data_IF_472021773445
#
_entry.id   IF_472021773445
#
_cell.length_a   1.000
_cell.length_b   1.000
_cell.length_c   1.000
_cell.angle_alpha   90.00
_cell.angle_beta   90.00
_cell.angle_gamma   90.00
#
_symmetry.space_group_name_H-M   'P 1'
#
loop_
_entity.id
_entity.type
_entity.pdbx_description
1 polymer ?
#
# COMPACT_ATOMS: atom_id res chain seq x y z
N UNK A 1 -2.15 17.65 14.67
CA UNK A 1 -1.18 16.94 14.71
C UNK A 1 -0.74 17.76 13.00
N UNK A 2 0.72 18.08 12.91
CA UNK A 2 1.17 18.88 11.91
C UNK A 2 2.46 17.97 11.71
N UNK A 3 2.06 16.97 10.12
CA UNK A 3 3.17 16.08 9.68
C UNK A 3 4.17 16.34 8.96
N UNK A 4 5.29 16.21 8.75
CA UNK A 4 5.87 16.63 7.65
C UNK A 4 6.72 15.40 7.22
N UNK A 5 6.80 15.27 5.68
CA UNK A 5 7.28 13.84 5.27
C UNK A 5 8.51 14.08 4.86
N UNK A 6 9.42 12.85 4.82
CA UNK A 6 10.19 12.96 3.63
C UNK A 6 9.65 12.62 2.33
N UNK A 7 10.21 12.45 0.97
CA UNK A 7 9.46 12.16 0.06
C UNK A 7 10.16 10.91 -0.95
N UNK A 8 11.50 10.65 -0.32
CA UNK A 8 12.11 9.49 -1.18
C UNK A 8 12.58 8.30 -0.70
N UNK A 9 11.78 7.24 -0.52
CA UNK A 9 11.45 5.84 0.29
C UNK A 9 10.18 6.39 1.31
N UNK A 10 9.20 7.59 1.04
CA UNK A 10 8.43 7.07 1.63
C UNK A 10 7.04 7.79 1.01
N UNK A 11 7.17 8.54 0.01
CA UNK A 11 6.36 8.91 -1.20
C UNK A 11 6.00 8.19 -2.44
N UNK A 12 7.86 8.39 -2.96
CA UNK A 12 8.31 7.63 -4.27
C UNK A 12 8.98 6.48 -4.02
N UNK A 13 8.95 5.98 -4.96
CA UNK A 13 9.68 4.80 -5.05
C UNK A 13 10.91 5.05 -5.77
N UNK A 14 12.02 5.15 -5.32
CA UNK A 14 13.42 5.53 -5.64
C UNK A 14 14.21 5.15 -5.93
N UNK A 15 14.49 4.14 -5.00
CA UNK A 15 15.51 2.89 -4.97
C UNK A 15 15.13 2.02 -6.53
N UNK A 16 13.72 1.24 -6.56
CA UNK A 16 13.47 0.42 -7.63
C UNK A 16 13.28 1.42 -9.19
N UNK A 17 13.08 2.61 -8.99
CA UNK A 17 13.25 3.64 -10.21
C UNK A 17 14.56 3.96 -10.83
N UNK A 18 15.46 4.03 -9.75
CA UNK A 18 16.88 4.52 -9.94
C UNK A 18 17.83 3.20 -10.76
N UNK A 19 17.36 2.00 -9.98
CA UNK A 19 17.71 0.71 -10.85
C UNK A 19 17.44 0.41 -11.68
N UNK A 20 15.95 0.84 -12.20
CA UNK A 20 15.79 0.61 -13.28
C UNK A 20 16.21 1.62 -14.30
N UNK A 21 15.96 2.85 -14.31
CA UNK A 21 16.76 3.51 -14.63
C UNK A 21 17.81 4.31 -15.91
N UNK A 22 18.71 3.34 -14.64
CA UNK A 22 20.14 2.90 -14.91
C UNK A 22 20.36 2.01 -15.58
N UNK A 23 19.14 0.78 -15.77
CA UNK A 23 19.68 -0.71 -15.63
C UNK A 23 20.79 -1.31 -15.17
N UNK A 24 20.45 -1.58 -13.83
CA UNK A 24 21.31 -1.86 -12.69
C UNK A 24 20.29 -2.83 -12.14
N UNK A 25 21.05 -4.27 -11.96
CA UNK A 25 20.39 -5.32 -11.07
C UNK A 25 19.34 -4.93 -10.44
N UNK A 26 18.59 -5.57 -10.19
CA UNK A 26 17.13 -5.58 -9.50
C UNK A 26 16.76 -5.45 -8.18
N UNK A 27 18.35 -6.43 -7.55
CA UNK A 27 17.87 -6.92 -6.17
C UNK A 27 17.98 -5.26 -4.79
N UNK A 28 16.72 -5.91 -4.08
CA UNK A 28 16.40 -4.58 -3.02
C UNK A 28 18.20 -4.47 -2.46
N UNK A 29 18.45 -3.14 -2.23
CA UNK A 29 19.51 -2.84 -1.29
C UNK A 29 19.68 -3.30 0.37
N UNK A 30 20.40 -4.26 0.93
CA UNK A 30 20.36 -4.68 2.26
C UNK A 30 20.81 -3.63 2.77
N UNK A 31 21.45 -2.44 2.62
CA UNK A 31 22.30 -1.18 3.29
C UNK A 31 22.07 0.28 2.73
N UNK A 32 22.59 0.85 3.05
CA UNK A 32 22.12 2.18 2.33
C UNK A 32 23.48 2.80 1.71
N UNK A 33 24.58 2.36 1.99
CA UNK A 33 25.92 2.27 1.66
C UNK A 33 25.84 1.35 0.26
N UNK A 34 25.00 0.40 -0.14
CA UNK A 34 25.21 0.13 -1.63
C UNK A 34 25.93 0.69 -2.59
N UNK A 35 27.03 -0.04 -3.13
CA UNK A 35 27.61 0.52 -4.38
C UNK A 35 27.00 0.72 -5.62
N UNK A 36 25.71 0.11 -6.02
CA UNK A 36 25.13 0.72 -7.09
C UNK A 36 24.89 1.69 -7.21
N UNK A 37 24.20 2.25 -5.78
CA UNK A 37 23.37 4.00 -5.60
C UNK A 37 24.88 5.08 -5.40
N UNK A 38 25.68 4.50 -4.41
CA UNK A 38 27.09 5.85 -4.22
C UNK A 38 27.36 5.41 -5.66
N UNK A 39 27.95 4.91 -6.49
CA UNK A 39 28.78 4.61 -7.36
C UNK A 39 28.45 5.59 -8.62
N UNK A 40 27.23 5.26 -8.74
CA UNK A 40 26.17 6.31 -10.07
C UNK A 40 25.40 7.15 -10.08
N UNK A 41 25.21 7.21 -8.34
CA UNK A 41 24.89 8.72 -8.20
C UNK A 41 24.51 9.99 -8.91
N UNK A 42 25.68 9.83 -9.13
CA UNK A 42 26.29 11.18 -10.19
C UNK A 42 25.72 11.20 -11.70
N UNK A 43 25.75 10.41 -12.30
CA UNK A 43 24.64 10.15 -13.45
C UNK A 43 23.55 10.62 -13.42
N UNK A 44 22.46 10.50 -12.30
CA UNK A 44 21.36 11.27 -12.05
C UNK A 44 21.28 12.51 -11.30
N UNK A 45 22.32 13.30 -10.39
CA UNK A 45 22.38 14.07 -9.57
C UNK A 45 21.68 15.28 -9.93
N UNK A 46 21.98 15.42 -12.01
CA UNK A 46 21.41 16.38 -12.35
C UNK A 46 20.14 16.47 -13.57
N UNK A 47 20.26 15.13 -13.61
CA UNK A 47 19.18 14.27 -14.37
C UNK A 47 17.55 15.20 -14.24
N UNK A 48 16.46 15.83 -14.57
CA UNK A 48 15.43 16.02 -14.71
C UNK A 48 13.99 15.21 -14.88
N UNK A 49 14.78 14.66 -15.64
CA UNK A 49 13.70 13.25 -16.12
C UNK A 49 13.47 12.21 -15.12
N UNK A 50 14.90 11.43 -14.58
CA UNK A 50 14.82 11.11 -13.75
C UNK A 50 14.40 11.31 -12.69
N UNK A 51 14.53 12.39 -12.09
CA UNK A 51 14.31 13.07 -10.58
C UNK A 51 12.26 13.46 -10.46
N UNK A 52 11.71 13.59 -11.97
CA UNK A 52 10.06 13.74 -11.88
C UNK A 52 9.66 12.80 -12.45
N UNK A 53 10.73 11.57 -13.43
CA UNK A 53 9.76 10.05 -13.52
C UNK A 53 9.55 9.29 -12.60
N UNK A 54 9.90 9.40 -10.52
CA UNK A 54 9.93 8.91 -9.61
C UNK A 54 8.76 8.42 -9.67
N UNK A 55 7.85 7.00 -9.79
CA UNK A 55 6.76 6.80 -9.52
C UNK A 55 6.30 6.71 -7.75
N UNK A 56 5.40 6.83 -7.70
CA UNK A 56 4.37 6.63 -6.05
C UNK A 56 4.33 5.21 -5.41
N UNK A 57 4.78 5.06 -4.08
CA UNK A 57 4.94 4.00 -3.28
C UNK A 57 3.51 3.66 -3.32
N UNK A 58 2.60 4.45 -3.32
CA UNK A 58 1.17 3.78 -2.95
C UNK A 58 -0.17 5.18 -3.31
N UNK A 59 -1.25 4.70 -4.35
CA UNK A 59 -1.85 6.04 -4.57
C UNK A 59 -2.29 6.53 -3.69
N UNK A 60 -2.17 8.37 -3.77
CA UNK A 60 -2.60 9.14 -3.41
C UNK A 60 -4.03 9.40 -2.57
N UNK A 61 -4.91 8.54 -2.84
CA UNK A 61 -5.92 8.43 -2.13
C UNK A 61 -5.91 7.76 -1.07
N UNK A 62 -4.97 6.79 -0.96
CA UNK A 62 -4.67 6.68 0.79
C UNK A 62 -4.16 7.52 1.82
N UNK A 63 -3.46 9.01 1.14
CA UNK A 63 -2.90 9.32 2.40
C UNK A 63 -4.05 10.47 3.23
N UNK A 64 -4.68 9.79 4.18
CA UNK A 64 -5.18 10.25 4.95
C UNK A 64 -5.34 11.82 5.61
N UNK A 65 -4.53 12.64 5.47
CA UNK A 65 -4.02 13.70 6.00
C UNK A 65 -2.92 14.59 5.23
N UNK A 66 -3.26 15.94 5.03
CA UNK A 66 -2.79 16.73 4.33
C UNK A 66 -1.09 17.16 5.24
N UNK A 67 0.06 16.83 4.22
CA UNK A 67 1.36 17.18 4.97
C UNK A 67 0.92 18.27 5.34
N UNK A 68 2.20 19.05 6.49
CA UNK A 68 2.53 20.39 6.48
C UNK A 68 3.77 20.89 6.36
N UNK A 69 4.46 19.62 5.36
CA UNK A 69 5.88 20.34 5.28
C UNK A 69 6.47 18.97 3.99
N UNK A 70 7.13 19.35 2.98
CA UNK A 70 8.20 17.87 2.32
C UNK A 70 9.32 18.50 3.03
N UNK A 71 10.37 17.92 3.06
CA UNK A 71 11.67 18.02 3.22
C UNK A 71 12.32 16.69 2.74
N UNK A 72 13.33 17.20 1.42
CA UNK A 72 14.41 16.46 0.72
C UNK A 72 15.67 16.39 0.73
N UNK A 73 16.52 15.95 0.74
CA UNK A 73 17.83 15.97 0.12
C UNK A 73 17.99 16.16 -1.21
N UNK A 74 16.71 15.86 -2.18
CA UNK A 74 17.13 15.89 -3.40
C UNK A 74 18.31 17.12 -4.18
N UNK A 75 19.00 16.82 -4.86
CA UNK A 75 19.75 17.80 -5.78
C UNK A 75 19.49 18.18 -6.71
N UNK A 76 18.04 18.36 -6.90
CA UNK A 76 17.30 18.98 -7.92
C UNK A 76 16.72 20.08 -7.30
N UNK A 77 16.07 21.29 -7.99
CA UNK A 77 15.16 22.29 -7.58
C UNK A 77 14.09 22.12 -7.25
N UNK A 78 13.60 22.75 -6.36
CA UNK A 78 12.14 22.71 -5.73
C UNK A 78 10.98 23.15 -6.37
N UNK A 79 11.13 23.80 -7.76
CA UNK A 79 10.63 23.56 -8.90
C UNK A 79 10.22 21.63 -9.51
N UNK A 80 11.52 21.57 -9.66
CA UNK A 80 11.10 19.74 -10.17
C UNK A 80 10.77 18.88 -9.30
N UNK A 81 10.88 18.93 -8.35
CA UNK A 81 10.67 17.89 -6.57
C UNK A 81 8.69 18.74 -6.78
N UNK A 82 8.27 19.77 -6.73
CA UNK A 82 7.14 19.95 -6.72
C UNK A 82 6.23 19.30 -8.12
N UNK A 83 6.82 19.18 -8.97
CA UNK A 83 6.30 18.89 -10.81
C UNK A 83 6.27 17.29 -10.26
N UNK A 84 7.11 16.53 -9.62
CA UNK A 84 6.82 15.34 -9.24
C UNK A 84 5.95 14.93 -8.50
N UNK A 85 5.84 15.66 -7.55
CA UNK A 85 4.69 15.28 -6.53
C UNK A 85 3.59 15.52 -6.90
N UNK A 86 3.36 16.73 -7.83
CA UNK A 86 1.81 16.90 -8.08
C UNK A 86 1.42 16.49 -8.97
N UNK A 87 2.44 15.50 -10.13
CA UNK A 87 2.24 14.86 -11.24
C UNK A 87 1.56 13.16 -11.01
N UNK A 88 2.15 13.00 -9.87
CA UNK A 88 1.93 11.61 -8.68
C UNK A 88 0.91 11.34 -8.14
N UNK A 89 0.22 12.95 -8.30
CA UNK A 89 -1.45 13.31 -7.47
C UNK A 89 -1.15 13.31 -5.91
N UNK A 90 0.46 13.93 -5.17
CA UNK A 90 0.47 14.58 -4.39
C UNK A 90 -0.18 15.85 -4.00
N UNK A 91 -0.50 15.97 -2.65
CA UNK A 91 -0.81 17.75 -2.49
C UNK A 91 0.32 18.54 -2.65
N UNK A 92 -0.04 20.30 -3.49
CA UNK A 92 1.05 20.93 -3.20
C UNK A 92 1.14 21.14 -1.98
N UNK A 93 2.30 21.22 -1.26
CA UNK A 93 2.88 22.10 -0.10
C UNK A 93 3.72 22.54 0.04
N UNK A 94 4.36 23.30 1.23
CA UNK A 94 5.51 23.61 1.15
C UNK A 94 6.83 22.82 1.10
N UNK A 95 7.59 22.81 0.27
CA UNK A 95 8.41 21.79 -0.16
C UNK A 95 10.30 22.56 0.65
N UNK A 96 11.23 22.14 1.15
CA UNK A 96 12.29 22.28 1.50
C UNK A 96 13.33 21.09 1.06
N UNK A 97 14.25 21.66 -0.15
CA UNK A 97 15.32 20.78 -0.60
C UNK A 97 16.83 20.73 -0.04
N UNK A 98 17.11 20.41 1.04
CA UNK A 98 18.16 20.77 1.93
C UNK A 98 19.83 20.51 1.03
N UNK A 99 19.17 19.84 -0.07
CA UNK A 99 20.52 18.98 -1.28
C UNK A 99 20.98 18.35 -0.82
N UNK A 100 21.96 17.18 -1.23
CA UNK A 100 22.70 16.00 -0.80
C UNK A 100 23.80 16.15 0.60
N UNK A 101 23.10 15.64 1.39
CA UNK A 101 23.92 15.53 2.68
C UNK A 101 23.65 16.65 3.71
N UNK A 102 22.63 17.51 3.40
CA UNK A 102 22.36 18.64 4.13
C UNK A 102 21.10 17.87 5.24
N UNK A 103 21.56 18.78 6.34
CA UNK A 103 20.59 18.55 7.14
C UNK A 103 19.30 18.87 7.11
N UNK A 104 17.86 18.14 8.00
CA UNK A 104 16.61 18.85 7.46
C UNK A 104 16.45 18.86 9.30
N UNK A 105 17.15 19.36 9.89
CA UNK A 105 16.88 19.59 11.65
C UNK A 105 16.19 21.18 11.33
N UNK A 106 17.02 22.09 10.86
CA UNK A 106 16.61 23.55 10.89
C UNK A 106 15.27 23.74 10.12
N UNK A 107 15.07 23.17 8.46
CA UNK A 107 13.97 23.21 7.93
C UNK A 107 12.75 22.48 8.76
N UNK A 108 12.67 21.86 10.01
CA UNK A 108 11.78 20.98 10.78
C UNK A 108 11.51 21.55 11.75
N UNK A 109 12.39 21.97 12.76
CA UNK A 109 12.41 22.57 13.94
C UNK A 109 11.48 23.73 14.16
N UNK A 110 10.48 22.84 15.41
CA UNK A 110 8.90 23.96 15.71
C UNK A 110 8.20 23.85 14.70
N UNK A 111 8.17 23.32 13.27
CA UNK A 111 7.50 23.37 12.36
C UNK A 111 6.63 22.15 12.29
N UNK A 112 7.38 20.78 12.65
CA UNK A 112 6.42 19.67 12.69
C UNK A 112 5.90 18.82 14.15
N UNK A 113 5.27 18.57 14.39
CA UNK A 113 4.81 17.55 15.34
C UNK A 113 5.62 16.05 15.47
N UNK A 114 5.48 15.69 13.89
CA UNK A 114 6.12 14.54 13.74
C UNK A 114 6.76 14.84 12.18
N UNK A 115 8.01 13.83 12.31
CA UNK A 115 8.38 13.80 10.94
C UNK A 115 8.33 12.00 10.17
N UNK A 116 8.12 11.79 9.50
CA UNK A 116 8.15 10.64 8.58
C UNK A 116 9.26 10.26 7.49
N UNK A 117 10.07 9.40 7.68
CA UNK A 117 11.90 9.45 7.56
C UNK A 117 11.90 8.16 6.67
N UNK A 118 12.26 7.05 5.80
CA UNK A 118 13.33 5.87 5.55
C UNK A 118 14.91 6.07 5.80
N UNK A 119 15.62 7.45 6.22
CA UNK A 119 17.27 7.18 6.47
C UNK A 119 17.30 7.07 8.17
N UNK A 120 17.43 5.84 8.08
CA UNK A 120 18.07 6.05 9.35
C UNK A 120 18.91 7.03 10.04
N UNK A 121 19.83 7.28 9.40
CA UNK A 121 20.69 8.49 9.53
C UNK A 121 20.46 9.78 10.03
N UNK A 122 19.28 9.98 8.86
CA UNK A 122 18.12 11.20 9.48
C UNK A 122 17.45 11.18 10.63
N UNK A 123 16.92 10.07 10.72
CA UNK A 123 15.98 9.81 11.86
C UNK A 123 16.65 10.05 13.47
N UNK A 124 18.31 9.43 13.42
CA UNK A 124 18.55 9.52 14.33
C UNK A 124 19.22 10.80 14.90
N UNK A 125 19.86 11.40 13.77
CA UNK A 125 19.96 13.07 13.79
C UNK A 125 18.41 14.10 14.23
N UNK A 126 17.40 13.62 13.52
CA UNK A 126 16.22 14.53 14.11
C UNK A 126 15.99 14.41 15.08
N UNK A 127 16.23 12.56 15.61
CA UNK A 127 15.30 12.73 17.13
C UNK A 127 16.34 13.55 18.35
N UNK A 128 17.82 13.24 17.93
CA UNK A 128 18.62 13.72 18.84
C UNK A 128 18.73 14.97 19.04
N UNK A 129 17.94 15.76 17.95
CA UNK A 129 17.68 17.40 17.63
C UNK A 129 16.21 17.57 18.48
N UNK A 130 15.76 16.66 18.87
CA UNK A 130 14.40 16.46 19.58
C UNK A 130 12.95 16.95 18.76
N UNK A 131 13.41 16.62 17.40
CA UNK A 131 12.36 16.42 16.11
C UNK A 131 11.69 15.27 16.55
N UNK A 132 10.49 14.80 16.70
CA UNK A 132 9.79 13.49 16.54
C UNK A 132 9.46 13.22 15.72
N UNK A 133 10.84 12.08 14.85
CA UNK A 133 10.66 11.06 13.98
C UNK A 133 10.65 9.76 13.98
N UNK A 134 9.60 9.11 13.31
CA UNK A 134 9.23 7.77 12.75
C UNK A 134 10.08 7.48 11.62
N UNK A 135 10.43 5.90 11.89
CA UNK A 135 11.09 5.49 10.57
C UNK A 135 10.01 4.50 9.95
N UNK A 136 10.00 4.81 8.34
CA UNK A 136 9.25 3.52 7.80
C UNK A 136 10.05 2.77 7.53
N UNK A 137 9.86 1.07 7.21
CA UNK A 137 10.78 -0.12 6.92
C UNK A 137 10.94 -0.45 5.40
N UNK A 138 11.76 0.52 4.70
CA UNK A 138 12.60 -0.17 3.63
C UNK A 138 13.74 -0.98 3.62
N UNK A 139 13.84 -1.48 1.97
CA UNK A 139 15.03 -2.68 2.44
C UNK A 139 16.53 -2.40 3.31
N UNK A 140 16.88 -1.11 3.36
CA UNK A 140 18.33 -0.59 3.55
C UNK A 140 17.95 -0.52 5.17
N UNK A 141 16.88 -0.37 5.79
CA UNK A 141 16.70 -0.02 6.96
C UNK A 141 16.32 -1.35 7.81
N UNK A 142 15.90 -2.58 7.09
CA UNK A 142 14.96 -3.22 8.24
C UNK A 142 15.85 -4.09 9.58
N UNK A 143 16.93 -4.24 9.85
CA UNK A 143 18.28 -4.63 10.60
C UNK A 143 18.48 -3.11 11.73
N UNK A 144 18.13 -1.83 11.46
CA UNK A 144 18.33 -1.20 12.72
C UNK A 144 16.82 -1.47 13.50
N UNK A 145 17.48 -1.14 14.72
CA UNK A 145 15.96 -1.10 15.84
C UNK A 145 16.43 0.33 16.79
N UNK A 146 14.88 0.71 16.21
CA UNK A 146 13.79 1.86 16.83
C UNK A 146 12.77 1.80 17.69
N UNK A 147 12.73 0.33 17.85
CA UNK A 147 11.76 0.15 19.08
C UNK A 147 10.22 0.30 17.96
N UNK A 148 9.52 0.82 19.49
CA UNK A 148 8.23 1.50 18.80
C UNK A 148 8.33 2.93 17.79
N UNK A 149 9.10 3.60 17.22
CA UNK A 149 9.58 4.59 16.47
C UNK A 149 9.42 3.85 14.94
N UNK A 150 9.00 2.63 14.79
CA UNK A 150 9.15 1.73 13.15
C UNK A 150 7.57 1.65 13.35
N UNK A 151 7.39 2.37 11.61
CA UNK A 151 6.36 1.91 11.15
C UNK A 151 6.32 1.03 9.36
N UNK A 152 5.55 -0.07 9.17
CA UNK A 152 5.99 -0.99 7.74
C UNK A 152 5.63 -0.18 6.63
N UNK A 153 4.43 0.74 6.83
CA UNK A 153 4.38 1.80 5.96
C UNK A 153 3.52 3.20 6.42
N UNK A 154 3.51 4.13 5.19
CA UNK A 154 2.22 5.13 5.55
C UNK A 154 1.31 4.90 6.45
N UNK A 155 0.72 4.15 5.28
CA UNK A 155 -0.64 3.63 5.98
C UNK A 155 -0.70 3.00 7.27
N UNK A 156 0.01 2.68 7.83
CA UNK A 156 0.21 1.95 8.97
C UNK A 156 0.27 3.24 9.95
N UNK A 157 1.30 4.11 10.03
CA UNK A 157 1.54 5.43 10.62
C UNK A 157 0.18 6.01 10.62
N UNK A 158 -0.35 5.72 9.31
CA UNK A 158 -1.76 6.81 9.41
C UNK A 158 -3.21 6.31 10.36
N UNK A 159 -3.37 5.30 10.39
CA UNK A 159 -3.68 4.34 11.18
C UNK A 159 -3.83 4.77 12.88
N UNK A 160 -2.72 4.67 13.53
CA UNK A 160 -2.15 4.31 14.50
C UNK A 160 -2.20 5.85 15.19
N UNK A 161 -2.18 6.71 14.23
CA UNK A 161 -2.38 8.25 14.31
C UNK A 161 -3.79 8.58 14.26
N UNK A 162 -4.64 8.14 13.90
CA UNK A 162 -6.27 8.24 13.89
C UNK A 162 -7.03 8.78 12.88
N UNK A 163 -5.27 9.21 11.82
CA UNK A 163 -5.75 9.68 11.05
C UNK A 163 -6.48 9.00 10.01
N UNK A 164 -7.98 9.39 9.38
CA UNK A 164 -9.34 9.08 8.86
C UNK A 164 -9.26 9.85 7.25
N UNK A 165 -9.97 9.38 6.33
CA UNK A 165 -10.22 9.98 4.78
C UNK A 165 -10.89 10.95 5.63
N UNK A 166 -10.91 12.69 5.27
CA UNK A 166 -11.85 13.44 5.55
C UNK A 166 -13.48 13.65 5.15
N UNK A 167 -13.60 12.44 4.50
CA UNK A 167 -15.06 12.13 4.10
C UNK A 167 -15.75 10.78 4.86
N UNK A 168 -14.43 10.27 6.08
CA UNK A 168 -14.95 8.56 6.69
C UNK A 168 -16.24 8.36 7.12
N UNK A 169 -17.05 8.34 6.87
CA UNK A 169 -18.63 7.71 7.56
C UNK A 169 -18.18 6.24 8.56
N UNK A 170 -18.50 6.43 9.74
CA UNK A 170 -18.58 4.89 10.34
C UNK A 170 -19.89 5.07 10.61
N UNK A 171 -20.90 3.77 10.26
CA UNK A 171 -22.21 3.01 10.18
C UNK A 171 -21.74 1.80 11.75
N UNK A 172 -22.95 1.49 12.54
CA UNK A 172 -22.39 0.48 13.31
C UNK A 172 -22.82 -0.93 12.36
N UNK A 173 -22.44 -1.98 12.28
CA UNK A 173 -22.47 -3.07 11.94
C UNK A 173 -23.86 -3.97 12.35
N UNK A 174 -24.88 -3.93 11.52
CA UNK A 174 -26.51 -4.99 11.72
C UNK A 174 -25.65 -6.06 12.62
N UNK A 175 -26.67 -5.84 13.89
CA UNK A 175 -26.71 -7.76 15.04
C UNK A 175 -25.08 -7.13 15.44
N UNK A 176 -24.60 -6.37 15.40
CA UNK A 176 -23.18 -6.03 16.27
C UNK A 176 -23.32 -4.58 16.69
N UNK A 177 -24.38 -3.93 17.04
CA UNK A 177 -24.33 -2.59 17.19
C UNK A 177 -23.37 -2.10 18.77
N UNK A 178 -23.05 -0.85 18.73
CA UNK A 178 -21.84 -0.73 19.76
C UNK A 178 -20.80 -1.42 20.20
N UNK A 179 -20.26 -2.79 18.92
CA UNK A 179 -19.55 -3.26 19.39
C UNK A 179 -18.23 -3.30 18.11
N UNK A 180 -19.21 -3.51 16.78
CA UNK A 180 -18.04 -2.87 15.42
C UNK A 180 -19.24 -1.90 14.75
N UNK A 181 -17.99 -0.98 14.17
CA UNK A 181 -18.56 -0.21 13.09
C UNK A 181 -17.71 -0.39 11.74
N UNK A 182 -18.28 -0.51 10.82
CA UNK A 182 -17.93 -0.20 9.50
C UNK A 182 -17.67 1.13 8.83
N UNK A 183 -16.92 1.06 7.83
CA UNK A 183 -16.72 2.77 7.50
C UNK A 183 -16.99 2.66 5.67
N UNK A 184 -17.51 3.73 5.33
CA UNK A 184 -17.42 3.90 3.67
C UNK A 184 -15.94 3.90 3.16
N UNK A 185 -14.94 3.35 3.70
CA UNK A 185 -13.93 3.20 3.09
C UNK A 185 -13.27 1.88 3.40
N UNK A 186 -14.61 0.93 3.90
CA UNK A 186 -14.12 -0.42 3.75
C UNK A 186 -13.56 -0.84 5.05
N UNK A 187 -13.60 -0.21 5.73
CA UNK A 187 -13.00 -0.66 7.84
C UNK A 187 -13.83 -0.85 8.45
N UNK A 188 -12.58 -2.19 9.11
CA UNK A 188 -14.06 -1.72 10.56
C UNK A 188 -13.16 -2.11 11.86
N UNK A 189 -14.00 -1.70 12.70
CA UNK A 189 -13.06 -0.86 13.65
C UNK A 189 -14.07 -1.95 14.95
N UNK A 190 -13.34 -2.17 15.74
CA UNK A 190 -14.40 -3.17 17.11
C UNK A 190 -13.79 -1.62 18.17
N UNK A 191 -15.19 -1.34 18.71
CA UNK A 191 -15.33 -0.66 19.87
C UNK A 191 -15.01 -1.31 21.11
N UNK A 192 -14.29 -0.53 22.02
CA UNK A 192 -13.90 -0.97 23.55
C UNK A 192 -14.98 -1.24 24.24
N UNK A 193 -14.55 -2.12 25.20
CA UNK A 193 -15.85 -2.35 26.05
C UNK A 193 -15.40 -2.05 27.17
N UNK A 194 -16.47 -1.00 27.23
CA UNK A 194 -16.10 -0.58 29.24
C UNK A 194 -15.89 -1.69 29.61
N UNK A 195 -15.07 -1.73 30.76
CA UNK A 195 -14.68 -2.72 31.68
C UNK A 195 -14.29 -4.19 31.50
N UNK A 196 -12.40 -4.17 31.67
CA UNK A 196 -12.00 -5.27 32.15
C UNK A 196 -10.08 -4.63 31.60
N UNK A 197 -9.58 -3.78 32.39
CA UNK A 197 -8.64 -3.55 32.34
C UNK A 197 -7.50 -3.31 31.25
N UNK A 198 -8.34 -3.44 30.03
CA UNK A 198 -7.45 -2.84 28.94
C UNK A 198 -8.00 -1.75 28.31
N UNK A 199 -6.91 -1.10 27.52
CA UNK A 199 -6.80 0.41 27.23
C UNK A 199 -8.17 0.17 26.32
N UNK A 200 -8.72 1.49 26.71
CA UNK A 200 -10.05 1.79 26.25
C UNK A 200 -10.24 2.43 24.31
N UNK A 201 -9.42 1.95 23.91
CA UNK A 201 -9.28 1.98 22.52
C UNK A 201 -9.81 1.48 21.14
N UNK A 202 -10.62 1.93 20.58
CA UNK A 202 -11.09 0.91 19.62
C UNK A 202 -9.77 0.87 18.03
N UNK A 203 -10.12 -0.56 17.76
CA UNK A 203 -9.33 -1.28 16.64
C UNK A 203 -9.66 -1.47 15.80
N UNK A 204 -8.64 -1.09 14.26
CA UNK A 204 -8.64 -1.23 13.05
C UNK A 204 -8.70 -3.26 13.33
N UNK A 205 -10.02 -3.63 12.30
CA UNK A 205 -9.56 -5.36 12.71
C UNK A 205 -8.64 -5.23 11.19
N UNK A 206 -7.92 -6.38 11.54
CA UNK A 206 -7.21 -7.21 10.29
C UNK A 206 -8.34 -7.63 9.42
N UNK A 207 -7.84 -7.77 8.08
CA UNK A 207 -8.46 -8.20 7.21
C UNK A 207 -7.85 -9.49 6.82
N UNK A 208 -9.12 -10.69 6.50
CA UNK A 208 -8.22 -12.15 5.84
C UNK A 208 -8.72 -12.13 4.15
N UNK A 209 -7.96 -12.93 3.36
CA UNK A 209 -8.29 -13.40 1.92
C UNK A 209 -8.61 -14.23 1.88
N UNK A 210 -9.91 -14.70 1.13
CA UNK A 210 -10.51 -16.32 0.53
C UNK A 210 -9.71 -16.35 -0.54
N UNK A 211 -9.95 -17.88 -1.01
CA UNK A 211 -9.84 -18.26 -1.69
C UNK A 211 -9.69 -17.83 -3.01
N UNK A 212 -10.60 -17.14 -3.20
CA UNK A 212 -11.28 -16.17 -4.66
C UNK A 212 -10.66 -14.76 -4.50
N UNK A 213 -10.12 -14.82 -3.37
CA UNK A 213 -9.49 -12.99 -3.59
C UNK A 213 -10.12 -12.51 -2.58
N UNK A 214 -10.92 -12.69 -2.32
CA UNK A 214 -11.80 -11.41 -1.89
C UNK A 214 -11.69 -11.44 -0.43
N UNK A 215 -11.80 -9.74 0.26
CA UNK A 215 -11.26 -9.37 1.39
C UNK A 215 -12.59 -10.33 2.47
N UNK A 216 -11.92 -10.60 3.67
CA UNK A 216 -13.50 -11.32 5.02
C UNK A 216 -12.88 -10.34 6.14
N UNK A 217 -13.60 -10.34 6.85
CA UNK A 217 -13.51 -9.89 8.47
C UNK A 217 -14.17 -10.95 9.46
N UNK A 218 -13.71 -11.80 10.32
CA UNK A 218 -14.25 -11.93 11.33
C UNK A 218 -14.56 -11.41 12.56
N UNK A 219 -16.29 -11.12 13.07
CA UNK A 219 -16.75 -10.40 14.19
C UNK A 219 -17.17 -11.33 15.29
N UNK A 220 -16.72 -10.65 16.40
CA UNK A 220 -17.19 -11.61 17.64
C UNK A 220 -18.00 -11.36 18.29
N UNK A 221 -19.27 -11.99 18.41
CA UNK A 221 -20.18 -11.24 19.89
C UNK A 221 -20.76 -12.72 20.26
N UNK A 222 -20.85 -12.09 21.98
CA UNK A 222 -21.21 -13.60 22.55
C UNK A 222 -20.34 -14.91 22.64
N UNK A 223 -18.86 -14.68 22.58
CA UNK A 223 -17.67 -15.52 22.26
C UNK A 223 -18.14 -16.39 20.86
N UNK A 224 -19.13 -16.20 19.85
CA UNK A 224 -19.38 -17.02 18.79
C UNK A 224 -19.11 -15.64 17.41
N UNK A 225 -17.94 -16.53 16.78
CA UNK A 225 -17.12 -15.71 15.77
C UNK A 225 -17.95 -16.10 14.54
N UNK A 226 -18.23 -14.77 13.93
CA UNK A 226 -18.76 -15.20 12.58
C UNK A 226 -17.72 -14.57 11.34
N UNK A 227 -17.64 -15.16 9.96
CA UNK A 227 -17.10 -14.11 9.02
C UNK A 227 -17.38 -14.24 7.83
N UNK A 228 -17.53 -12.62 7.51
CA UNK A 228 -18.31 -12.43 6.35
C UNK A 228 -17.52 -11.62 5.44
N UNK A 229 -18.00 -11.33 3.74
CA UNK A 229 -17.06 -10.66 3.01
C UNK A 229 -17.62 -9.20 3.45
N UNK A 230 -15.88 -8.66 2.80
CA UNK A 230 -16.13 -7.34 3.72
C UNK A 230 -16.85 -6.18 2.79
N UNK A 231 -17.04 -6.29 1.53
CA UNK A 231 -17.67 -5.78 1.02
C UNK A 231 -19.44 -5.79 0.80
N UNK A 232 -19.98 -7.04 1.48
CA UNK A 232 -21.11 -6.79 1.48
C UNK A 232 -21.84 -6.16 2.80
N UNK A 233 -20.63 -6.18 4.06
CA UNK A 233 -20.61 -5.64 4.98
C UNK A 233 -21.35 -3.96 4.61
N UNK A 234 -19.41 -3.62 3.86
CA UNK A 234 -20.11 -2.32 3.42
C UNK A 234 -21.24 -2.41 2.75
N UNK A 235 -21.88 -2.86 1.72
CA UNK A 235 -22.84 -2.15 0.57
C UNK A 235 -24.12 -2.30 1.80
N UNK A 236 -23.97 -3.57 2.50
CA UNK A 236 -25.29 -3.73 3.52
C UNK A 236 -25.29 -2.58 4.73
N UNK A 237 -24.77 -1.96 4.90
CA UNK A 237 -24.27 -0.79 5.57
C UNK A 237 -25.07 0.41 5.66
N UNK A 238 -24.58 0.70 4.37
CA UNK A 238 -24.41 2.23 3.42
C UNK A 238 -25.66 1.79 2.29
N UNK A 239 -25.87 1.20 1.79
CA UNK A 239 -26.90 1.08 0.48
C UNK A 239 -28.13 0.41 1.17
N UNK A 240 -28.19 -0.20 2.29
CA UNK A 240 -29.74 -1.12 2.48
C UNK A 240 -28.23 -2.54 2.32
N UNK A 241 -29.89 -3.95 3.07
CA UNK A 241 -29.77 -4.88 2.36
C UNK A 241 -30.36 -5.71 1.29
N UNK A 242 -29.82 -5.91 0.00
CA UNK A 242 -30.73 -6.06 -0.99
C UNK A 242 -30.61 -8.14 -1.08
N UNK A 243 -32.19 -8.85 -0.71
CA UNK A 243 -31.73 -9.99 -1.06
C UNK A 243 -31.57 -10.79 -2.27
N UNK A 244 -31.02 -11.68 -2.61
CA UNK A 244 -30.45 -12.13 -3.85
C UNK A 244 -30.13 -11.50 -5.31
N UNK A 245 -29.30 -10.40 -4.71
CA UNK A 245 -28.62 -9.45 -5.35
C UNK A 245 -27.14 -10.13 -4.56
N UNK A 246 -26.09 -9.41 -5.62
CA UNK A 246 -24.79 -9.74 -5.23
C UNK A 246 -24.00 -8.08 -5.41
N UNK A 247 -22.81 -8.20 -4.75
CA UNK A 247 -22.49 -6.59 -4.41
C UNK A 247 -21.86 -6.93 -5.53
N UNK A 248 -21.26 -5.55 -6.91
CA UNK A 248 -20.20 -5.75 -7.93
C UNK A 248 -19.38 -4.93 -7.30
N UNK A 249 -17.90 -4.56 -8.23
CA UNK A 249 -16.97 -3.68 -7.71
C UNK A 249 -16.54 -3.20 -9.16
N UNK A 250 -17.35 -1.86 -8.89
CA UNK A 250 -17.57 -1.06 -10.41
C UNK A 250 -16.20 -1.11 -11.17
N UNK A 251 -14.89 -0.90 -10.91
CA UNK A 251 -13.70 -0.47 -11.00
C UNK A 251 -12.96 -2.18 -11.34
N UNK A 252 -13.90 -3.22 -10.94
CA UNK A 252 -13.69 -4.83 -11.27
C UNK A 252 -12.34 -5.06 -10.23
N UNK A 253 -11.63 -4.10 -9.28
CA UNK A 253 -11.44 -4.38 -8.07
C UNK A 253 -11.84 -4.86 -7.03
N UNK A 254 -11.60 -6.34 -6.94
CA UNK A 254 -11.77 -6.78 -5.50
C UNK A 254 -11.54 -6.50 -4.23
N UNK A 255 -10.52 -6.13 -4.33
CA UNK A 255 -10.00 -5.40 -2.81
C UNK A 255 -10.26 -3.29 -2.62
N UNK A 256 -11.01 -3.57 -3.88
CA UNK A 256 -11.67 -1.62 -3.83
C UNK A 256 -12.64 -1.86 -2.65
N UNK A 257 -12.60 -2.24 -1.55
CA UNK A 257 -14.27 -2.11 -0.65
C UNK A 257 -14.97 -0.49 0.04
N UNK A 258 -14.64 0.54 -0.68
CA UNK A 258 -15.34 1.75 -0.70
C UNK A 258 -16.57 1.73 -1.45
N UNK A 259 -17.46 2.41 -0.63
CA UNK A 259 -18.67 2.40 -0.97
C UNK A 259 -19.30 2.87 -2.70
N UNK A 260 -17.76 4.00 -2.48
CA UNK A 260 -18.04 4.66 -4.37
C UNK A 260 -17.72 4.00 -5.41
N UNK A 261 -17.16 2.81 -4.92
CA UNK A 261 -16.88 1.58 -5.94
C UNK A 261 -18.25 0.14 -5.80
N UNK A 262 -18.91 0.02 -5.29
CA UNK A 262 -19.66 -0.74 -4.49
C UNK A 262 -21.55 -0.36 -4.96
N UNK A 263 -21.84 -1.52 -5.71
CA UNK A 263 -23.08 -1.51 -6.36
C UNK A 263 -24.12 -2.74 -6.20
N UNK A 264 -25.29 -2.85 -5.63
CA UNK A 264 -25.82 -3.84 -6.03
C UNK A 264 -26.34 -4.41 -6.79
N UNK A 265 -26.09 -5.37 -7.95
CA UNK A 265 -26.41 -5.97 -9.23
C UNK A 265 -27.26 -7.46 -9.31
N UNK A 266 -27.75 -7.67 -10.14
CA UNK A 266 -28.30 -9.23 -10.08
C UNK A 266 -27.35 -10.04 -10.86
N UNK A 267 -27.25 -11.18 -10.48
CA UNK A 267 -26.03 -12.08 -10.85
C UNK A 267 -26.03 -12.03 -12.47
N UNK A 268 -26.75 -11.66 -13.22
CA UNK A 268 -26.51 -11.23 -14.45
C UNK A 268 -26.00 -10.17 -15.33
N UNK A 269 -26.19 -8.92 -14.56
CA UNK A 269 -25.48 -7.74 -14.72
C UNK A 269 -23.70 -7.91 -14.42
N UNK A 270 -23.92 -8.56 -13.17
CA UNK A 270 -22.71 -8.47 -12.90
C UNK A 270 -21.48 -9.67 -13.84
N UNK A 271 -22.55 -10.84 -14.38
CA UNK A 271 -21.53 -11.45 -15.11
C UNK A 271 -21.16 -10.84 -16.55
N UNK A 272 -22.09 -9.60 -17.27
CA UNK A 272 -21.96 -9.30 -17.99
C UNK A 272 -20.83 -8.28 -17.96
N UNK A 273 -21.13 -6.96 -16.55
CA UNK A 273 -19.41 -6.34 -16.45
C UNK A 273 -18.44 -6.78 -16.38
N UNK A 274 -18.63 -8.22 -15.86
CA UNK A 274 -16.78 -8.63 -15.83
C UNK A 274 -16.78 -9.81 -17.71
N UNK A 275 -17.90 -9.42 -17.96
CA UNK A 275 -17.32 -10.35 -20.12
C UNK A 275 -16.78 -8.83 -20.17
N UNK A 276 -17.72 -7.70 -20.23
CA UNK A 276 -17.66 -6.45 -20.59
C UNK A 276 -15.81 -5.74 -20.32
N UNK A 277 -15.89 -5.99 -19.21
CA UNK A 277 -14.05 -5.58 -18.59
C UNK A 277 -12.94 -6.44 -18.72
N UNK A 278 -13.43 -7.65 -19.19
CA UNK A 278 -12.84 -8.63 -19.54
C UNK A 278 -12.17 -9.19 -18.32
N UNK A 279 -13.16 -9.36 -16.71
CA UNK A 279 -12.34 -9.56 -15.67
C UNK A 279 -12.03 -10.97 -15.18
N UNK A 280 -13.02 -11.81 -16.28
CA UNK A 280 -12.94 -13.55 -16.45
C UNK A 280 -10.75 -13.69 -16.61
N UNK A 281 -10.42 -14.11 -15.22
CA UNK A 281 -9.10 -14.34 -15.25
C UNK A 281 -9.46 -16.14 -15.51
N UNK A 282 -9.62 -16.28 -16.68
CA UNK A 282 -10.42 -17.56 -17.00
C UNK A 282 -8.86 -18.71 -16.97
N UNK A 283 -9.38 -19.68 -16.59
CA UNK A 283 -8.70 -21.19 -16.91
C UNK A 283 -8.44 -21.80 -17.90
N UNK A 284 -8.50 -20.91 -19.28
CA UNK A 284 -8.03 -20.74 -20.28
C UNK A 284 -6.76 -19.23 -20.44
N UNK A 285 -6.29 -18.61 -19.52
CA UNK A 285 -5.20 -17.64 -19.68
C UNK A 285 -3.96 -18.67 -20.54
N UNK A 286 -3.31 -18.29 -21.67
CA UNK A 286 -2.81 -18.91 -22.57
C UNK A 286 -1.47 -17.87 -22.04
N UNK A 287 -0.36 -18.78 -21.47
CA UNK A 287 1.11 -18.37 -21.17
C UNK A 287 2.30 -18.99 -23.09
N UNK A 288 2.82 -17.87 -23.00
CA UNK A 288 3.70 -18.18 -24.69
C UNK A 288 4.86 -19.61 -23.71
N UNK A 289 5.53 -20.37 -24.21
CA UNK A 289 6.29 -21.59 -23.81
C UNK A 289 7.67 -20.95 -23.36
N UNK A 290 7.90 -19.40 -23.90
CA UNK A 290 9.38 -18.66 -23.05
C UNK A 290 8.89 -18.52 -21.75
N UNK A 291 7.79 -18.30 -21.21
CA UNK A 291 7.48 -17.57 -20.15
C UNK A 291 7.07 -18.70 -18.70
N UNK A 292 7.03 -19.81 -19.59
CA UNK A 292 6.45 -21.28 -19.10
C UNK A 292 7.67 -21.47 -18.64
N UNK A 293 8.70 -21.70 -19.42
CA UNK A 293 10.37 -22.08 -19.24
C UNK A 293 10.98 -20.89 -18.09
N UNK A 294 10.67 -19.86 -18.09
CA UNK A 294 11.35 -18.94 -17.22
C UNK A 294 10.76 -19.46 -15.71
N UNK A 295 9.79 -19.64 -15.43
CA UNK A 295 8.11 -19.91 -14.35
C UNK A 295 9.32 -21.66 -13.56
N UNK A 296 9.66 -22.53 -14.47
CA UNK A 296 10.00 -23.67 -14.64
C UNK A 296 11.47 -23.73 -13.83
N UNK A 297 12.31 -22.55 -14.81
CA UNK A 297 13.68 -22.91 -14.15
C UNK A 297 14.00 -21.56 -12.59
N UNK A 298 13.07 -20.72 -12.28
CA UNK A 298 13.17 -19.74 -11.17
C UNK A 298 12.42 -20.84 -9.98
N UNK A 299 11.73 -21.74 -10.42
CA UNK A 299 11.54 -23.06 -9.03
C UNK A 299 11.97 -23.61 -8.92
N UNK A 300 13.07 -24.61 -10.01
CA UNK A 300 13.94 -24.97 -10.14
C UNK A 300 15.72 -24.66 -8.86
N UNK A 301 15.37 -23.20 -9.16
CA UNK A 301 16.49 -22.36 -8.01
C UNK A 301 16.00 -21.65 -6.98
N UNK A 302 14.67 -22.43 -6.89
CA UNK A 302 14.46 -22.04 -5.07
C UNK A 302 13.61 -20.98 -4.55
N UNK A 303 13.46 -20.47 -5.84
CA UNK A 303 12.47 -19.15 -5.75
C UNK A 303 10.57 -19.62 -5.60
N UNK A 304 10.53 -18.58 -4.01
CA UNK A 304 9.14 -19.39 -4.02
C UNK A 304 8.46 -18.77 -4.45
N UNK A 305 6.88 -19.65 -4.48
CA UNK A 305 6.01 -19.44 -5.22
C UNK A 305 5.29 -17.89 -5.19
N UNK A 306 4.88 -17.25 -4.51
CA UNK A 306 4.61 -16.22 -4.23
C UNK A 306 5.47 -14.77 -4.21
N UNK A 307 6.79 -15.40 -5.07
CA UNK A 307 7.74 -14.42 -5.32
C UNK A 307 7.74 -14.29 -6.90
N UNK A 308 6.97 -15.64 -7.30
CA UNK A 308 6.96 -15.60 -8.76
C UNK A 308 5.72 -15.02 -9.47
N UNK A 309 4.60 -15.07 -8.64
CA UNK A 309 3.32 -14.71 -8.60
C UNK A 309 3.37 -13.18 -8.77
N UNK A 310 4.22 -12.57 -7.89
CA UNK A 310 4.57 -11.11 -7.82
C UNK A 310 5.03 -10.81 -9.03
N UNK A 311 6.06 -11.36 -9.59
CA UNK A 311 7.01 -11.41 -10.36
C UNK A 311 6.13 -11.18 -11.54
N UNK A 312 5.39 -11.78 -12.16
CA UNK A 312 4.55 -11.69 -13.22
C UNK A 312 3.19 -11.63 -13.25
N UNK A 313 2.87 -11.30 -12.28
CA UNK A 313 1.27 -10.91 -11.82
C UNK A 313 -0.13 -12.31 -12.24
N UNK A 314 0.94 -13.43 -11.86
CA UNK A 314 0.04 -14.76 -12.06
C UNK A 314 0.03 -15.21 -10.68
N UNK A 315 -1.48 -15.77 -10.44
CA UNK A 315 -1.72 -16.04 -9.18
C UNK A 315 -1.55 -17.31 -8.52
N UNK A 316 -1.01 -17.66 -7.69
CA UNK A 316 -0.06 -18.87 -6.85
C UNK A 316 -0.61 -19.86 -7.27
N UNK A 317 -2.09 -20.26 -7.29
CA UNK A 317 -2.82 -21.27 -7.49
C UNK A 317 -2.92 -21.90 -9.15
N UNK A 318 -2.69 -20.38 -9.94
CA UNK A 318 -2.21 -20.71 -11.31
C UNK A 318 -0.80 -21.42 -11.73
N UNK A 319 -0.32 -20.64 -10.86
CA UNK A 319 1.44 -21.33 -10.74
C UNK A 319 1.10 -22.39 -10.79
N UNK A 320 0.56 -23.11 -9.55
CA UNK A 320 0.50 -24.94 -9.26
C UNK A 320 0.31 -25.70 -10.77
N UNK A 321 -0.87 -24.79 -11.12
CA UNK A 321 -1.51 -25.36 -12.36
C UNK A 321 -0.61 -25.49 -13.78
N UNK A 322 0.42 -24.66 -14.05
CA UNK A 322 1.23 -24.54 -14.97
C UNK A 322 2.37 -25.31 -14.46
N UNK A 323 2.79 -25.29 -12.94
CA UNK A 323 4.21 -26.31 -12.70
C UNK A 323 3.70 -28.25 -12.51
N UNK A 324 2.24 -28.02 -12.50
CA UNK A 324 2.24 -29.29 -12.57
C UNK A 324 1.67 -30.39 -13.69
N UNK A 325 2.04 -29.09 -15.16
CA UNK A 325 1.71 -30.19 -15.72
C UNK A 325 0.27 -30.01 -16.72
N UNK A 326 -0.94 -29.49 -16.05
CA UNK A 326 -2.11 -30.00 -15.78
C UNK A 326 -2.73 -28.84 -16.80
N UNK A 327 -1.47 -28.15 -17.45
CA UNK A 327 -2.32 -26.69 -18.39
C UNK A 327 -2.34 -27.67 -19.90
N UNK A 328 -3.34 -27.44 -20.59
CA UNK A 328 -3.83 -28.15 -21.37
C UNK A 328 -3.68 -27.25 -22.67
N UNK A 329 -3.04 -27.84 -23.82
CA UNK A 329 -2.52 -27.52 -25.02
C UNK A 329 -3.45 -27.55 -26.26
N UNK A 330 -4.70 -28.09 -25.67
CA UNK A 330 -5.36 -28.36 -26.45
C UNK A 330 -7.07 -27.26 -27.29
N UNK A 331 -6.59 -26.13 -27.77
CA UNK A 331 -7.14 -25.83 -28.60
C UNK A 331 -6.12 -25.08 -29.65
N UNK A 332 -6.54 -25.49 -31.23
CA UNK A 332 -5.46 -25.33 -32.64
C UNK A 332 -6.54 -23.72 -32.36
N UNK A 333 -5.40 -23.02 -32.96
CA UNK A 333 -5.84 -21.82 -33.36
C UNK A 333 -6.51 -21.62 -34.36
#
# INVERSE_FOLDING_TARGET
MRVGLDIDGVLLNYEEHFLEYLNLPKHHPDRWDDPRFVNNFKLIEKDENFWLGIPRIFDPKYLYFIPEIYVTARPVSTEITRKSLISNGFPDRPIITVGHGGSKVEPLLGKVDIFVEDSFANYMELNKAGIRTILVTRSHNREEDVGHDRFKSLLDFQHKYGFNYENEIWLDIKNYENIYKVSNFGRIKSLSRRGKGTPNENIILSKRYQTSGYEMVTLCKNRIQKTYRLHRIVAEAFLGSQDSMEVNHIDGDILNNKIDNLEWVTPKENSEHAVKNKLYKGKNMKYSDELIKKIKLLKEEGVKQKDISQLYGISEGHLSYVLSGKYRDDVKI
#
